data_IF_794531621604
#
_entry.id   IF_794531621604
#
_cell.length_a   1.000
_cell.length_b   1.000
_cell.length_c   1.000
_cell.angle_alpha   90.00
_cell.angle_beta   90.00
_cell.angle_gamma   90.00
#
_symmetry.space_group_name_H-M   'P 1'
#
loop_
_entity.id
_entity.type
_entity.pdbx_description
1 polymer ?
#
# COMPACT_ATOMS: atom_id res chain seq x y z
N UNK A 1 3.37 20.74 40.72
CA UNK A 1 3.82 20.81 39.19
C UNK A 1 4.80 20.29 38.44
N UNK A 2 6.30 19.81 38.74
CA UNK A 2 6.55 18.81 38.14
C UNK A 2 6.04 17.80 37.46
N UNK A 3 5.32 16.72 37.92
CA UNK A 3 4.90 15.90 37.35
C UNK A 3 3.93 15.93 36.28
N UNK A 4 3.46 17.36 35.62
CA UNK A 4 2.21 17.64 35.07
C UNK A 4 3.50 18.14 33.59
N UNK A 5 4.90 19.05 33.96
CA UNK A 5 5.32 19.21 33.32
C UNK A 5 6.16 17.84 32.28
N UNK A 6 6.49 16.87 33.20
CA UNK A 6 7.06 15.64 32.49
C UNK A 6 6.11 14.77 31.38
N UNK A 7 4.37 15.01 31.94
CA UNK A 7 3.57 14.30 31.45
C UNK A 7 3.70 14.98 30.04
N UNK A 8 3.45 16.54 30.25
CA UNK A 8 3.45 17.29 28.44
C UNK A 8 4.87 17.09 27.96
N UNK A 9 6.01 17.00 28.43
CA UNK A 9 7.31 16.92 27.56
C UNK A 9 7.32 15.34 27.20
N UNK A 10 6.44 14.44 27.62
CA UNK A 10 6.56 13.04 26.96
C UNK A 10 5.13 12.70 26.30
N UNK A 11 4.36 13.40 26.15
CA UNK A 11 3.54 13.41 24.89
C UNK A 11 4.07 14.36 23.79
N UNK A 12 4.97 15.20 24.17
CA UNK A 12 5.68 16.11 23.26
C UNK A 12 6.59 15.33 22.15
N UNK A 13 6.96 14.49 23.04
CA UNK A 13 7.90 13.24 22.31
C UNK A 13 7.04 12.35 21.48
N UNK A 14 5.90 11.91 21.83
CA UNK A 14 5.82 10.96 20.92
C UNK A 14 4.38 11.46 19.94
N UNK A 15 4.24 12.70 20.09
CA UNK A 15 3.68 13.46 19.03
C UNK A 15 4.70 13.61 17.52
N UNK A 16 5.78 14.34 18.28
CA UNK A 16 6.72 14.92 17.55
C UNK A 16 7.31 13.61 16.53
N UNK A 17 7.47 12.08 17.11
CA UNK A 17 8.25 11.17 16.75
C UNK A 17 6.82 10.59 15.52
N UNK A 18 5.64 10.54 16.45
CA UNK A 18 5.26 10.23 15.97
C UNK A 18 4.85 11.22 14.20
N UNK A 19 4.63 12.19 14.23
CA UNK A 19 4.63 13.47 12.89
C UNK A 19 6.01 13.31 12.00
N UNK A 20 7.10 13.15 12.89
CA UNK A 20 8.58 12.66 11.71
C UNK A 20 7.94 11.55 10.92
N UNK A 21 7.63 10.08 11.74
CA UNK A 21 7.44 9.22 11.08
C UNK A 21 6.39 9.31 10.14
N UNK A 22 5.20 10.05 10.09
CA UNK A 22 3.95 10.00 9.13
C UNK A 22 4.93 10.87 7.90
N UNK A 23 5.80 12.13 8.49
CA UNK A 23 6.65 12.47 7.10
C UNK A 23 7.55 12.05 6.16
N UNK A 24 8.10 11.46 6.77
CA UNK A 24 9.31 9.91 6.34
C UNK A 24 8.33 9.06 5.58
N UNK A 25 7.08 8.68 5.96
CA UNK A 25 6.26 7.99 5.05
C UNK A 25 5.68 8.69 4.07
N UNK A 26 5.17 9.89 4.09
CA UNK A 26 4.74 10.32 2.97
C UNK A 26 5.62 10.66 1.85
N UNK A 27 6.85 11.26 2.23
CA UNK A 27 8.19 11.43 1.14
C UNK A 27 8.25 10.35 0.23
N UNK A 28 8.15 8.64 1.12
CA UNK A 28 8.37 7.62 0.69
C UNK A 28 7.63 7.30 -0.18
N UNK A 29 6.43 7.19 -0.09
CA UNK A 29 5.14 6.78 -1.09
C UNK A 29 5.27 8.00 -2.23
N UNK A 30 5.84 9.28 -1.95
CA UNK A 30 5.49 10.77 -3.04
C UNK A 30 6.84 9.58 -4.33
N UNK A 31 7.78 9.42 -3.63
CA UNK A 31 9.42 8.66 -4.47
C UNK A 31 8.62 7.71 -4.96
N UNK A 32 8.33 6.83 -4.60
CA UNK A 32 7.63 5.57 -5.43
C UNK A 32 6.65 5.99 -6.22
N UNK A 33 5.69 6.89 -6.18
CA UNK A 33 4.60 7.24 -6.87
C UNK A 33 5.21 7.74 -8.48
N UNK A 34 6.54 8.71 -8.17
CA UNK A 34 6.87 9.05 -9.53
C UNK A 34 7.90 7.86 -10.33
N UNK A 35 8.05 6.57 -9.37
CA UNK A 35 9.01 5.53 -10.08
C UNK A 35 7.84 4.65 -10.99
N UNK A 36 6.34 4.75 -10.80
CA UNK A 36 5.57 4.19 -11.43
C UNK A 36 5.22 4.69 -12.97
N UNK A 37 5.07 3.44 -14.21
CA UNK A 37 5.21 3.35 -15.23
C UNK A 37 3.77 3.95 -15.41
N UNK A 38 3.68 4.99 -16.54
CA UNK A 38 2.28 5.39 -17.19
C UNK A 38 1.38 4.45 -16.87
N UNK A 39 0.23 4.15 -16.84
CA UNK A 39 -0.88 3.63 -16.77
C UNK A 39 -1.17 3.02 -18.38
N UNK A 40 -1.06 2.30 -18.78
CA UNK A 40 -1.14 1.68 -19.94
C UNK A 40 -2.59 1.95 -20.60
N UNK A 41 -2.35 2.15 -21.49
CA UNK A 41 -4.09 2.68 -22.52
C UNK A 41 -4.95 1.34 -22.99
N UNK A 42 -6.28 1.32 -23.23
CA UNK A 42 -7.09 0.09 -23.39
C UNK A 42 -6.52 -0.54 -24.36
N UNK A 43 -6.53 -1.41 -24.12
CA UNK A 43 -5.89 -2.65 -24.80
C UNK A 43 -5.82 -4.13 -24.98
N UNK A 44 -5.75 -5.00 -25.70
CA UNK A 44 -6.03 -6.41 -25.98
C UNK A 44 -4.79 -6.73 -24.86
N UNK A 45 -3.97 -6.10 -24.81
CA UNK A 45 -2.36 -6.51 -24.42
C UNK A 45 -2.48 -5.59 -22.29
N UNK A 46 -3.38 -5.06 -21.81
CA UNK A 46 -3.77 -4.26 -21.30
C UNK A 46 -4.67 -5.21 -19.81
N UNK A 47 -4.30 -5.21 -18.77
CA UNK A 47 -5.67 -6.10 -17.87
C UNK A 47 -5.89 -4.87 -16.45
N UNK A 48 -6.87 -4.99 -16.15
CA UNK A 48 -7.64 -3.76 -15.33
C UNK A 48 -7.55 -5.01 -14.09
N UNK A 49 -7.05 -4.40 -12.98
CA UNK A 49 -6.49 -4.57 -11.69
C UNK A 49 -7.44 -4.08 -10.96
N UNK A 50 -8.19 -4.53 -9.65
CA UNK A 50 -9.58 -4.05 -9.11
C UNK A 50 -9.16 -4.40 -7.50
N UNK A 51 -8.32 -4.04 -6.51
CA UNK A 51 -7.88 -4.28 -4.87
C UNK A 51 -8.90 -3.34 -4.31
N UNK A 52 -9.42 -4.33 -3.76
CA UNK A 52 -10.19 -4.01 -2.31
C UNK A 52 -9.88 -4.08 -0.93
N UNK A 53 -9.80 -2.47 -0.26
CA UNK A 53 -9.01 -2.09 0.57
C UNK A 53 -9.68 -2.52 2.29
N UNK A 54 -9.32 -3.08 3.22
CA UNK A 54 -10.04 -3.34 3.98
C UNK A 54 -11.60 -2.19 4.61
N UNK A 55 -10.72 -0.81 4.47
CA UNK A 55 -12.05 0.04 4.81
C UNK A 55 -13.34 -0.38 3.92
N UNK A 56 -13.33 -0.89 3.25
CA UNK A 56 -13.79 -1.13 2.12
C UNK A 56 -13.72 -0.08 0.58
N UNK A 57 -13.22 0.67 0.96
CA UNK A 57 -12.18 1.52 -0.78
C UNK A 57 -12.03 0.37 -1.91
N UNK A 58 -11.74 1.04 -3.12
CA UNK A 58 -11.61 0.22 -3.76
C UNK A 58 -10.46 0.91 -4.95
N UNK A 59 -9.01 0.29 -4.60
CA UNK A 59 -8.04 0.66 -5.70
C UNK A 59 -7.98 0.28 -7.17
N UNK A 60 -8.04 0.91 -8.52
CA UNK A 60 -8.54 0.31 -9.45
C UNK A 60 -6.92 0.82 -10.41
N UNK A 61 -6.70 0.45 -11.25
CA UNK A 61 -5.42 0.50 -12.19
C UNK A 61 -5.18 -0.62 -13.69
N UNK A 62 -5.10 0.03 -14.88
CA UNK A 62 -4.50 -0.88 -15.72
C UNK A 62 -2.82 -1.10 -15.54
N UNK A 63 -2.68 -2.36 -15.80
CA UNK A 63 -1.06 -2.97 -16.11
C UNK A 63 -1.45 -3.63 -17.52
N UNK A 64 0.06 -3.53 -17.94
CA UNK A 64 0.38 -4.44 -19.36
C UNK A 64 0.42 -6.15 -18.97
N UNK A 65 -0.05 -6.93 -19.64
CA UNK A 65 -0.10 -7.93 -18.64
C UNK A 65 1.20 -8.87 -18.43
N UNK A 66 2.69 -8.56 -18.47
CA UNK A 66 3.36 -8.69 -18.96
C UNK A 66 4.14 -8.19 -17.57
N UNK A 67 3.53 -7.43 -17.26
CA UNK A 67 3.89 -6.49 -15.78
C UNK A 67 3.95 -7.70 -14.61
N UNK A 68 5.21 -7.74 -13.86
CA UNK A 68 5.20 -8.35 -12.59
C UNK A 68 4.45 -7.71 -11.74
N UNK A 69 4.05 -9.19 -10.40
CA UNK A 69 3.54 -8.95 -9.45
C UNK A 69 4.16 -7.72 -8.27
N UNK A 70 5.37 -7.61 -8.57
CA UNK A 70 6.00 -6.63 -8.24
C UNK A 70 5.76 -5.04 -8.18
N UNK A 71 5.29 -5.21 -9.58
CA UNK A 71 5.23 -3.68 -9.91
C UNK A 71 3.29 -3.62 -9.39
N UNK A 72 2.85 -4.51 -9.36
CA UNK A 72 1.38 -4.30 -8.23
C UNK A 72 1.32 -3.59 -7.09
N UNK A 73 2.50 -4.64 -6.45
CA UNK A 73 2.53 -4.68 -5.33
C UNK A 73 3.39 -2.53 -5.01
N UNK A 74 4.62 -2.85 -5.57
CA UNK A 74 4.94 -0.82 -5.30
C UNK A 74 4.08 0.08 -5.62
N UNK A 75 2.75 -0.51 -6.81
CA UNK A 75 1.63 0.53 -7.28
C UNK A 75 0.96 0.87 -5.85
N UNK A 76 0.49 -0.64 -4.96
CA UNK A 76 -0.23 -0.11 -3.75
C UNK A 76 0.31 0.60 -2.69
N UNK A 77 1.49 0.17 -2.47
CA UNK A 77 2.02 0.98 -2.10
C UNK A 77 2.17 2.78 -2.33
N UNK A 78 2.17 3.06 -3.38
CA UNK A 78 2.34 4.34 -3.33
C UNK A 78 0.94 4.81 -3.35
N UNK A 79 -0.27 4.52 -2.74
CA UNK A 79 -1.41 4.56 -2.71
C UNK A 79 -1.60 5.50 -1.78
N UNK A 80 -2.15 6.58 -1.20
CA UNK A 80 -2.44 7.14 -0.12
C UNK A 80 -3.27 5.97 1.07
N UNK A 81 -4.11 5.43 0.56
CA UNK A 81 -5.14 4.93 0.79
C UNK A 81 -4.60 3.73 1.72
N UNK A 82 -3.85 3.18 1.10
CA UNK A 82 -3.43 1.93 1.79
C UNK A 82 -2.19 1.28 2.69
N UNK A 83 -2.95 0.85 3.87
CA UNK A 83 -2.51 1.36 5.51
C UNK A 83 -0.53 0.87 5.33
N UNK A 84 0.19 1.74 5.74
CA UNK A 84 1.80 1.23 5.60
C UNK A 84 2.07 0.13 6.71
N UNK A 85 1.12 -0.27 7.39
CA UNK A 85 2.30 -0.48 8.66
C UNK A 85 1.33 -2.74 8.80
N UNK A 86 0.59 -2.79 7.53
CA UNK A 86 0.07 -3.79 7.33
C UNK A 86 0.96 -4.96 6.59
N UNK A 87 0.65 -5.93 7.30
CA UNK A 87 0.82 -7.45 6.51
C UNK A 87 0.00 -7.58 5.84
N UNK A 88 0.06 -7.09 4.57
CA UNK A 88 -1.28 -7.74 3.29
C UNK A 88 -0.84 -8.66 2.36
N UNK A 89 -1.67 -9.70 1.98
CA UNK A 89 -2.01 -10.87 1.13
C UNK A 89 -3.22 -9.86 0.12
N UNK A 90 -2.86 -10.77 -1.02
CA UNK A 90 -3.89 -10.20 -2.39
C UNK A 90 -4.09 -11.71 -2.15
N UNK A 91 -5.56 -11.84 -2.08
CA UNK A 91 -6.75 -12.74 -2.17
C UNK A 91 -7.11 -13.18 -3.47
N UNK A 92 -6.96 -13.97 -4.41
CA UNK A 92 -7.39 -13.56 -5.69
C UNK A 92 -8.71 -14.41 -5.65
N UNK A 93 -9.66 -14.13 -5.02
CA UNK A 93 -10.92 -14.61 -4.23
C UNK A 93 -11.89 -14.68 -5.21
N UNK A 94 -12.66 -15.27 -6.14
CA UNK A 94 -14.24 -14.68 -5.82
C UNK A 94 -14.95 -14.25 -5.17
N UNK A 95 -15.61 -12.83 -4.98
CA UNK A 95 -16.48 -12.61 -3.44
C UNK A 95 -16.32 -13.49 -2.34
N UNK A 96 -15.93 -13.62 -1.50
CA UNK A 96 -15.35 -14.07 -0.81
C UNK A 96 -15.10 -16.19 -0.31
N UNK A 97 -14.73 -16.50 -1.44
CA UNK A 97 -13.71 -17.74 -1.70
C UNK A 97 -12.80 -17.96 -1.37
N UNK A 98 -11.89 -17.80 -0.43
CA UNK A 98 -10.65 -18.00 -0.10
C UNK A 98 -10.03 -18.64 -0.59
N UNK A 99 -9.10 -18.44 -1.87
CA UNK A 99 -7.95 -19.20 -2.85
C UNK A 99 -6.69 -18.84 -1.77
N UNK A 100 -6.24 -19.79 -1.45
CA UNK A 100 -5.58 -20.68 -0.99
C UNK A 100 -4.57 -20.92 -1.67
N UNK A 101 -3.54 -19.82 -2.58
CA UNK A 101 -2.77 -20.47 -3.36
C UNK A 101 -1.76 -21.06 -3.02
N UNK A 102 -1.77 -21.92 -2.77
CA UNK A 102 -1.07 -22.99 -2.64
C UNK A 102 -0.06 -23.66 -4.02
N UNK A 103 0.95 -22.87 -5.06
CA UNK A 103 1.62 -23.07 -6.00
C UNK A 103 2.90 -23.44 -5.08
N UNK A 104 3.54 -24.42 -5.97
CA UNK A 104 5.20 -25.04 -5.65
C UNK A 104 5.86 -23.46 -5.64
N UNK A 105 6.63 -22.69 -4.38
CA UNK A 105 7.87 -22.11 -5.13
C UNK A 105 8.57 -22.52 -6.03
N UNK A 106 9.19 -22.24 -7.28
CA UNK A 106 9.46 -22.41 -8.35
C UNK A 106 10.35 -23.28 -8.30
N UNK A 107 10.89 -24.59 -9.52
CA UNK A 107 11.42 -25.25 -9.39
C UNK A 107 12.87 -24.49 -9.53
#
# INVERSE_FOLDING_TARGET
ERAKHERFEAAARTVAEAAASTTAVEAARKRRRGELPAEPELSTRACRLRVRLPDGRTLNRRFHRDDTMAAVFHWIESCDETPLALKWALDLSPLGVKVEVEGPLLP
#
